data_IF_767215733200
#
_entry.id   IF_767215733200
#
_cell.length_a   1.000
_cell.length_b   1.000
_cell.length_c   1.000
_cell.angle_alpha   90.00
_cell.angle_beta   90.00
_cell.angle_gamma   90.00
#
_symmetry.space_group_name_H-M   'P 1'
#
loop_
_entity.id
_entity.type
_entity.pdbx_description
1 polymer ?
#
# COMPACT_ATOMS: atom_id res chain seq x y z
N UNK A 1 13.81 -55.61 91.09
CA UNK A 1 14.06 -54.53 90.55
C UNK A 1 13.40 -52.97 89.98
N UNK A 2 13.77 -52.47 90.68
CA UNK A 2 13.37 -51.48 91.30
C UNK A 2 14.36 -49.84 90.22
N UNK A 3 13.53 -48.79 89.98
CA UNK A 3 13.76 -47.80 88.99
C UNK A 3 14.55 -46.98 89.22
N UNK A 4 14.63 -45.58 88.58
CA UNK A 4 15.06 -43.94 88.96
C UNK A 4 15.02 -43.48 87.79
N UNK A 5 14.83 -41.99 87.75
CA UNK A 5 13.96 -41.35 86.39
C UNK A 5 14.66 -41.00 85.58
N UNK A 6 14.03 -40.64 84.26
CA UNK A 6 14.25 -39.31 83.32
C UNK A 6 15.12 -37.95 83.45
N UNK A 7 15.77 -36.95 83.39
CA UNK A 7 15.90 -35.82 83.50
C UNK A 7 15.14 -34.87 82.41
N UNK A 8 14.76 -33.80 82.79
CA UNK A 8 14.08 -32.94 81.94
C UNK A 8 15.13 -31.82 80.74
N UNK A 9 14.23 -30.94 80.09
CA UNK A 9 14.89 -30.27 78.51
C UNK A 9 15.44 -29.02 79.25
N UNK A 10 16.61 -28.51 78.56
CA UNK A 10 16.88 -27.71 78.86
C UNK A 10 16.73 -26.66 77.38
N UNK A 11 15.96 -25.23 77.83
CA UNK A 11 15.70 -24.16 76.91
C UNK A 11 17.14 -23.22 76.23
N UNK A 12 17.11 -23.18 74.98
CA UNK A 12 17.93 -22.60 74.27
C UNK A 12 17.39 -21.68 73.63
N UNK A 13 16.92 -20.71 73.99
CA UNK A 13 16.35 -19.89 73.28
C UNK A 13 17.51 -18.48 73.47
N UNK A 14 18.63 -18.57 72.21
CA UNK A 14 18.50 -16.98 71.76
C UNK A 14 19.53 -16.89 70.73
N UNK A 15 19.94 -15.91 69.97
CA UNK A 15 21.08 -15.89 68.65
C UNK A 15 20.47 -16.65 67.44
N UNK A 16 19.06 -16.05 67.24
CA UNK A 16 20.37 -14.94 65.48
C UNK A 16 18.93 -14.25 64.87
N UNK A 17 19.08 -13.10 65.99
CA UNK A 17 17.97 -11.74 64.96
C UNK A 17 18.95 -11.29 64.17
N UNK A 18 18.38 -11.85 62.31
CA UNK A 18 18.66 -10.81 61.71
C UNK A 18 17.64 -10.87 60.47
N UNK A 19 16.57 -10.04 60.72
CA UNK A 19 15.87 -9.51 59.66
C UNK A 19 14.93 -9.98 58.85
N UNK A 20 13.67 -10.22 58.77
CA UNK A 20 12.73 -9.63 58.24
C UNK A 20 12.98 -8.30 57.21
N UNK A 21 12.04 -8.97 56.15
CA UNK A 21 11.28 -8.31 55.61
C UNK A 21 10.87 -9.11 54.31
N UNK A 22 10.04 -9.76 54.00
CA UNK A 22 9.59 -10.71 52.77
C UNK A 22 7.91 -10.28 52.71
N UNK A 23 7.39 -8.90 52.80
CA UNK A 23 5.85 -8.93 52.47
C UNK A 23 5.04 -9.87 51.27
N UNK A 24 4.15 -10.35 51.49
CA UNK A 24 2.80 -10.73 50.96
C UNK A 24 3.05 -10.96 49.12
N UNK A 25 2.69 -12.09 48.87
CA UNK A 25 1.41 -12.40 48.32
C UNK A 25 0.70 -11.50 47.17
N UNK A 26 0.64 -12.55 45.84
CA UNK A 26 -0.54 -12.85 45.16
C UNK A 26 -0.42 -11.48 43.81
N UNK A 27 -0.13 -11.80 42.60
CA UNK A 27 -1.05 -12.45 41.54
C UNK A 27 -0.36 -12.80 40.41
N UNK A 28 -1.37 -14.28 39.71
CA UNK A 28 -0.66 -14.51 38.48
C UNK A 28 -0.39 -13.28 37.46
N UNK A 29 0.73 -13.12 36.60
CA UNK A 29 0.46 -13.39 35.35
C UNK A 29 1.73 -14.49 34.20
N UNK A 30 1.07 -14.99 33.81
CA UNK A 30 0.83 -15.63 32.30
C UNK A 30 2.54 -15.87 31.92
N UNK A 31 3.03 -16.46 31.75
CA UNK A 31 4.58 -16.81 31.61
C UNK A 31 4.43 -16.82 30.01
N UNK A 32 4.18 -15.19 29.25
CA UNK A 32 4.45 -15.00 27.84
C UNK A 32 5.83 -15.58 27.37
N UNK A 33 5.98 -16.49 27.12
CA UNK A 33 7.41 -17.23 26.21
C UNK A 33 7.86 -16.09 25.23
N UNK A 34 8.59 -15.42 25.86
CA UNK A 34 9.91 -14.05 25.32
C UNK A 34 10.43 -15.18 24.26
N UNK A 35 10.36 -15.24 22.71
CA UNK A 35 10.50 -15.35 21.59
C UNK A 35 11.87 -14.22 21.86
N UNK A 36 12.92 -15.41 21.56
CA UNK A 36 14.22 -14.77 21.12
C UNK A 36 14.02 -13.70 20.17
N UNK A 37 14.77 -12.60 20.13
CA UNK A 37 14.46 -11.53 18.83
C UNK A 37 16.75 -11.52 18.25
N UNK A 38 15.80 -11.88 17.27
CA UNK A 38 17.15 -12.05 16.56
C UNK A 38 17.69 -10.85 16.21
N UNK A 39 18.93 -10.99 15.46
CA UNK A 39 20.12 -9.46 15.03
C UNK A 39 18.98 -9.31 13.89
N UNK A 40 18.97 -8.33 13.55
CA UNK A 40 18.26 -7.16 12.22
C UNK A 40 18.65 -7.05 10.86
N UNK A 41 20.49 -7.81 11.10
CA UNK A 41 21.42 -7.90 10.07
C UNK A 41 21.97 -8.95 9.94
N UNK A 42 22.47 -10.28 10.96
CA UNK A 42 22.69 -11.71 10.53
C UNK A 42 21.96 -12.66 10.88
N UNK A 43 20.82 -12.44 11.27
CA UNK A 43 19.55 -13.51 11.82
C UNK A 43 20.05 -14.34 12.63
N UNK A 44 21.51 -13.86 13.54
CA UNK A 44 21.82 -14.61 14.99
C UNK A 44 21.04 -14.59 16.35
N UNK A 45 20.61 -15.11 16.94
CA UNK A 45 20.30 -14.59 18.31
C UNK A 45 21.00 -14.13 19.09
N UNK A 46 21.35 -13.07 19.45
CA UNK A 46 22.72 -12.52 20.19
C UNK A 46 22.25 -12.56 21.81
N UNK A 47 23.69 -12.99 22.34
CA UNK A 47 23.51 -13.53 23.77
C UNK A 47 23.16 -12.67 24.47
N UNK A 48 24.07 -10.93 23.85
CA UNK A 48 23.55 -9.72 25.00
C UNK A 48 22.70 -9.08 23.60
N UNK A 49 21.84 -8.82 23.29
CA UNK A 49 20.91 -8.15 22.68
C UNK A 49 21.19 -6.54 22.71
N UNK A 50 21.91 -5.62 21.31
CA UNK A 50 21.88 -3.96 21.30
C UNK A 50 20.61 -4.04 20.76
N UNK A 51 19.80 -2.94 21.21
CA UNK A 51 18.84 -2.61 20.94
C UNK A 51 19.21 -1.27 19.96
N UNK A 52 18.86 -0.69 19.12
CA UNK A 52 18.74 0.93 18.34
C UNK A 52 18.24 1.48 19.47
N UNK A 53 19.27 2.35 19.93
CA UNK A 53 18.56 3.46 20.98
C UNK A 53 17.37 4.79 20.67
N UNK A 54 17.75 4.92 19.37
CA UNK A 54 16.73 6.14 18.68
C UNK A 54 15.06 5.27 18.73
N UNK A 55 14.87 3.92 18.04
CA UNK A 55 13.29 3.09 17.69
C UNK A 55 13.18 2.33 18.94
N UNK A 56 14.46 1.84 19.47
CA UNK A 56 14.08 0.62 20.48
C UNK A 56 13.48 -0.56 19.88
N UNK A 57 13.17 -0.91 18.94
CA UNK A 57 12.36 -1.98 17.97
C UNK A 57 13.34 -2.65 17.55
N UNK A 58 14.21 -2.56 17.04
CA UNK A 58 15.16 -3.87 16.46
C UNK A 58 15.96 -4.42 17.28
N UNK A 59 17.25 -5.26 17.46
CA UNK A 59 17.57 -5.96 17.84
C UNK A 59 19.15 -6.39 17.14
N UNK A 60 20.47 -6.33 17.63
CA UNK A 60 21.23 -6.43 16.77
C UNK A 60 22.12 -7.44 17.94
N UNK A 61 23.39 -8.01 17.49
CA UNK A 61 24.41 -8.74 18.42
C UNK A 61 25.60 -7.65 18.94
N UNK A 62 25.96 -6.94 17.77
CA UNK A 62 26.77 -5.80 18.37
C UNK A 62 26.38 -4.49 16.99
N UNK A 63 27.22 -3.39 17.75
CA UNK A 63 27.24 -2.10 17.36
C UNK A 63 27.67 -2.28 15.70
N UNK A 64 28.77 -2.97 15.34
CA UNK A 64 29.12 -3.34 13.66
C UNK A 64 27.81 -4.17 12.94
N UNK A 65 27.11 -4.95 13.42
CA UNK A 65 25.81 -5.08 12.68
C UNK A 65 24.59 -4.46 12.62
N UNK A 66 24.59 -3.11 13.70
CA UNK A 66 23.64 -1.99 13.65
C UNK A 66 24.59 -0.74 12.85
N UNK A 67 25.62 -0.54 13.00
CA UNK A 67 25.53 0.47 11.45
C UNK A 67 25.83 -0.19 10.33
N UNK A 68 25.57 -1.72 9.57
CA UNK A 68 25.55 -2.62 8.51
C UNK A 68 24.07 -1.83 7.71
N UNK A 69 23.51 -2.75 9.05
CA UNK A 69 22.13 -1.94 9.01
C UNK A 69 21.08 -0.61 8.67
N UNK A 70 22.25 0.17 9.28
CA UNK A 70 21.88 1.61 9.42
C UNK A 70 21.24 2.11 7.95
N UNK A 71 21.77 1.53 6.68
CA UNK A 71 21.23 2.26 5.59
C UNK A 71 19.87 1.87 4.94
N UNK A 72 19.40 0.82 5.65
CA UNK A 72 17.84 0.20 5.61
C UNK A 72 17.30 0.49 6.73
N UNK A 73 17.67 0.53 8.32
CA UNK A 73 16.73 0.86 9.46
C UNK A 73 16.93 2.81 9.36
N UNK A 74 17.56 3.43 8.71
CA UNK A 74 17.41 4.58 9.07
C UNK A 74 15.57 5.05 8.29
N UNK A 75 15.46 4.51 7.53
CA UNK A 75 14.73 4.98 6.53
C UNK A 75 13.11 4.74 7.87
N UNK A 76 13.52 3.17 8.56
CA UNK A 76 12.17 3.12 9.46
C UNK A 76 12.31 3.29 11.01
N UNK A 77 13.54 4.02 11.35
CA UNK A 77 13.94 4.30 12.76
C UNK A 77 13.01 4.87 13.04
N UNK A 78 11.50 5.04 13.84
CA UNK A 78 10.76 6.66 14.74
C UNK A 78 10.74 6.16 15.75
N UNK A 79 11.20 7.36 16.56
CA UNK A 79 11.74 7.62 18.17
C UNK A 79 9.92 7.00 18.70
N UNK A 80 9.69 5.87 19.62
CA UNK A 80 8.76 5.55 20.22
C UNK A 80 8.17 6.75 21.07
N UNK A 81 6.41 7.33 20.91
CA UNK A 81 5.97 8.10 21.54
C UNK A 81 5.36 7.42 22.87
N UNK A 82 5.29 8.22 24.04
CA UNK A 82 4.82 7.85 24.97
C UNK A 82 3.68 7.95 24.84
N UNK A 83 2.95 6.91 25.37
CA UNK A 83 1.65 6.45 25.52
C UNK A 83 1.13 7.43 25.99
N UNK A 84 0.09 8.19 25.57
CA UNK A 84 -0.85 9.63 26.37
C UNK A 84 -1.47 8.73 27.08
N UNK A 85 -2.52 8.53 28.01
CA UNK A 85 -3.48 8.18 29.12
C UNK A 85 -4.51 8.05 27.92
N UNK A 86 -5.30 7.13 27.96
CA UNK A 86 -6.38 6.48 26.59
C UNK A 86 -7.66 7.65 27.29
N UNK A 87 -7.50 8.52 28.53
CA UNK A 87 -8.37 9.35 28.53
C UNK A 87 -7.84 10.85 28.81
N UNK A 88 -6.84 11.32 28.44
CA UNK A 88 -6.48 12.24 27.63
C UNK A 88 -6.78 12.11 25.72
N UNK A 89 -6.63 11.37 25.20
CA UNK A 89 -6.88 11.15 23.74
C UNK A 89 -8.67 11.23 24.13
N UNK A 90 -9.54 10.37 24.72
CA UNK A 90 -10.64 10.83 24.44
C UNK A 90 -11.46 12.24 24.65
N UNK A 91 -10.99 13.16 25.78
CA UNK A 91 -11.42 14.51 26.11
C UNK A 91 -10.77 15.05 24.74
N UNK A 92 -9.62 14.92 24.32
CA UNK A 92 -9.28 15.80 23.34
C UNK A 92 -9.80 15.72 22.01
N UNK A 93 -10.49 14.49 21.93
CA UNK A 93 -11.43 14.26 20.62
C UNK A 93 -12.90 14.23 20.82
N UNK A 94 -13.35 14.66 21.83
CA UNK A 94 -14.88 15.33 22.65
C UNK A 94 -14.90 16.89 22.29
N UNK A 95 -13.38 17.57 22.40
CA UNK A 95 -13.13 19.12 22.35
C UNK A 95 -13.11 19.19 21.02
N UNK A 96 -12.40 18.76 20.68
CA UNK A 96 -12.88 18.54 18.43
C UNK A 96 -13.79 18.46 18.24
N UNK A 97 -14.73 17.73 18.17
CA UNK A 97 -15.86 17.01 17.72
C UNK A 97 -16.93 18.77 17.99
N UNK A 98 -16.80 18.78 19.74
CA UNK A 98 -17.69 20.08 20.07
C UNK A 98 -17.27 21.40 18.92
N UNK A 99 -16.28 21.50 18.71
CA UNK A 99 -15.95 22.83 18.25
C UNK A 99 -16.45 22.91 16.66
N UNK A 100 -16.05 21.24 15.88
CA UNK A 100 -16.61 21.02 14.94
C UNK A 100 -18.12 21.57 14.65
N UNK A 101 -18.72 21.40 15.44
CA UNK A 101 -20.28 21.07 15.38
C UNK A 101 -21.16 22.80 15.59
N UNK A 102 -20.45 23.64 16.56
CA UNK A 102 -20.38 25.40 17.07
C UNK A 102 -19.79 25.83 15.43
N UNK A 103 -19.06 25.58 14.49
CA UNK A 103 -18.90 25.77 12.91
C UNK A 103 -19.78 25.91 12.12
N UNK A 104 -20.94 25.31 12.57
CA UNK A 104 -21.98 24.64 12.01
C UNK A 104 -23.72 25.68 11.62
N UNK A 105 -23.52 26.29 12.81
CA UNK A 105 -24.72 26.86 12.73
C UNK A 105 -24.48 28.38 13.03
N UNK A 106 -23.80 28.81 11.83
CA UNK A 106 -23.68 30.49 11.66
C UNK A 106 -23.50 29.75 10.09
N UNK A 107 -24.61 29.69 9.48
CA UNK A 107 -24.25 30.02 7.38
C UNK A 107 -23.59 31.40 6.81
N UNK A 108 -22.74 31.40 6.21
CA UNK A 108 -22.63 32.98 5.80
C UNK A 108 -22.71 32.64 4.35
N UNK A 109 -24.38 33.69 4.56
CA UNK A 109 -24.69 34.47 3.69
C UNK A 109 -23.83 35.29 2.78
N UNK A 110 -23.02 34.77 1.35
CA UNK A 110 -22.39 35.47 0.81
C UNK A 110 -22.78 36.52 -0.16
N UNK A 111 -22.95 37.68 0.84
CA UNK A 111 -23.11 39.10 -0.06
C UNK A 111 -21.75 39.19 -0.80
N UNK A 112 -22.31 39.46 -2.33
CA UNK A 112 -20.83 40.03 -3.04
C UNK A 112 -20.48 41.62 -2.44
N UNK A 113 -19.38 42.02 -1.92
CA UNK A 113 -18.83 43.21 -2.29
C UNK A 113 -17.73 43.20 -0.97
N UNK A 114 -16.52 43.57 -0.72
CA UNK A 114 -15.43 43.81 -0.14
C UNK A 114 -15.03 43.17 0.63
N UNK A 115 -14.00 42.70 -0.79
CA UNK A 115 -12.18 41.74 -0.47
C UNK A 115 -11.41 42.84 -0.66
N UNK A 116 -11.08 43.77 0.12
CA UNK A 116 -9.81 44.47 -0.01
C UNK A 116 -9.65 44.99 1.23
N UNK A 117 -9.18 43.50 2.34
CA UNK A 117 -7.72 44.18 3.36
C UNK A 117 -7.14 43.13 3.50
N UNK A 118 -5.85 43.85 2.78
CA UNK A 118 -4.40 42.85 3.15
C UNK A 118 -4.35 43.04 4.17
N UNK A 119 -3.95 42.14 5.04
CA UNK A 119 -3.23 41.92 6.55
C UNK A 119 -1.30 41.03 5.94
N UNK A 120 -1.01 41.51 5.67
CA UNK A 120 0.38 41.73 5.93
C UNK A 120 1.15 41.13 7.18
N UNK A 121 1.14 39.98 7.60
CA UNK A 121 2.67 39.06 8.49
C UNK A 121 2.02 37.84 8.43
N UNK A 122 3.45 37.36 8.54
CA UNK A 122 3.98 35.60 8.93
C UNK A 122 3.97 34.57 7.55
N UNK A 123 4.87 35.11 6.90
CA UNK A 123 6.63 34.41 6.87
C UNK A 123 5.87 32.83 6.87
N UNK A 124 5.23 31.85 5.96
CA UNK A 124 5.18 30.71 6.13
C UNK A 124 6.48 29.93 5.28
N UNK A 125 7.62 29.45 5.84
CA UNK A 125 8.90 28.71 5.51
C UNK A 125 8.97 27.83 5.51
N UNK A 126 7.96 26.87 4.43
CA UNK A 126 8.02 25.74 4.32
C UNK A 126 8.83 24.84 2.95
N UNK A 127 9.09 26.48 1.59
CA UNK A 127 9.50 25.69 0.50
C UNK A 127 10.96 26.53 0.30
N UNK A 128 12.26 25.55 0.30
CA UNK A 128 13.57 26.01 0.27
C UNK A 128 13.86 25.78 -1.13
N UNK A 129 13.12 26.25 -2.37
CA UNK A 129 13.64 26.21 -3.65
C UNK A 129 14.87 26.57 -3.68
N UNK A 130 15.96 25.45 -4.23
CA UNK A 130 16.66 25.91 -4.60
C UNK A 130 16.82 26.49 -5.73
N UNK A 131 16.49 27.77 -6.00
CA UNK A 131 16.17 28.52 -7.12
C UNK A 131 17.88 28.50 -7.56
N UNK A 132 18.05 28.19 -9.18
CA UNK A 132 18.65 28.20 -10.24
C UNK A 132 18.74 29.44 -10.52
N UNK A 133 19.15 30.50 -10.42
CA UNK A 133 19.44 31.80 -10.98
C UNK A 133 20.37 32.00 -11.75
N UNK A 134 20.09 32.38 -13.00
CA UNK A 134 21.68 32.14 -13.77
C UNK A 134 21.51 33.86 -13.37
N UNK A 135 23.26 34.09 -13.18
CA UNK A 135 23.47 35.67 -13.16
C UNK A 135 23.20 36.31 -14.35
N UNK A 136 22.93 36.63 -15.80
CA UNK A 136 22.35 37.08 -16.67
C UNK A 136 21.04 36.34 -17.03
N UNK A 137 19.50 37.21 -17.02
CA UNK A 137 18.92 36.81 -17.96
C UNK A 137 19.28 37.72 -19.06
N UNK A 138 19.65 36.60 -20.21
CA UNK A 138 19.35 36.94 -21.71
C UNK A 138 17.88 37.13 -22.53
N UNK A 139 17.29 38.34 -22.66
CA UNK A 139 15.96 38.52 -23.09
C UNK A 139 16.10 38.27 -24.54
N UNK A 140 16.02 36.49 -25.40
CA UNK A 140 15.82 35.96 -25.99
C UNK A 140 14.78 37.13 -27.11
N UNK A 141 15.05 37.92 -27.87
CA UNK A 141 14.02 38.54 -29.13
C UNK A 141 13.91 37.60 -29.82
N UNK A 142 13.20 37.08 -30.94
CA UNK A 142 13.17 36.64 -31.57
C UNK A 142 13.99 37.22 -32.78
N UNK A 143 14.70 36.49 -33.67
CA UNK A 143 15.40 37.88 -34.99
C UNK A 143 13.97 37.97 -36.11
N UNK A 144 13.68 38.71 -35.90
CA UNK A 144 12.99 39.43 -37.16
C UNK A 144 13.60 39.75 -37.60
N UNK A 145 13.00 38.82 -39.05
CA UNK A 145 13.94 38.65 -40.34
C UNK A 145 13.22 39.78 -41.04
N UNK A 146 13.96 40.86 -41.45
CA UNK A 146 13.56 42.12 -42.48
C UNK A 146 13.54 41.02 -43.84
N UNK A 147 12.47 41.13 -44.82
CA UNK A 147 12.23 41.05 -45.53
C UNK A 147 12.76 41.47 -46.90
N UNK A 148 13.34 42.55 -46.85
CA UNK A 148 13.47 43.53 -47.46
C UNK A 148 15.51 43.57 -47.78
N UNK A 149 15.93 42.73 -47.60
CA UNK A 149 17.31 42.64 -47.78
C UNK A 149 17.94 41.21 -48.49
N UNK A 150 16.87 40.84 -49.33
CA UNK A 150 16.99 39.41 -49.89
C UNK A 150 16.61 39.73 -51.26
N UNK A 151 17.35 41.31 -51.99
CA UNK A 151 17.11 41.39 -53.49
C UNK A 151 18.79 42.18 -53.10
N UNK A 152 20.09 41.62 -53.39
CA UNK A 152 20.52 41.21 -54.85
C UNK A 152 21.72 40.40 -54.31
N UNK A 153 21.79 39.30 -54.68
CA UNK A 153 23.05 38.05 -55.15
C UNK A 153 22.63 37.00 -55.46
N UNK A 154 22.19 36.82 -56.87
CA UNK A 154 22.79 35.29 -57.70
C UNK A 154 21.59 34.29 -57.55
N UNK A 155 20.95 34.12 -58.55
CA UNK A 155 20.29 32.85 -58.76
C UNK A 155 21.07 31.46 -58.99
N UNK A 156 20.39 30.55 -58.69
CA UNK A 156 19.86 29.30 -59.45
C UNK A 156 19.11 28.42 -58.19
N UNK A 157 17.88 27.80 -59.07
CA UNK A 157 17.44 27.10 -58.46
C UNK A 157 16.29 26.52 -56.85
N UNK A 158 15.72 25.87 -57.62
CA UNK A 158 14.33 25.05 -56.19
C UNK A 158 13.03 26.19 -56.06
N UNK A 159 12.13 26.03 -57.21
CA UNK A 159 10.80 24.92 -56.68
C UNK A 159 9.79 25.57 -55.57
N UNK A 160 9.13 26.38 -55.93
CA UNK A 160 7.74 26.73 -54.88
C UNK A 160 7.20 25.80 -54.33
N UNK A 161 6.68 26.20 -53.18
CA UNK A 161 5.38 26.00 -52.82
C UNK A 161 4.91 26.45 -51.31
N UNK A 162 3.86 27.30 -51.08
CA UNK A 162 3.59 28.11 -49.98
C UNK A 162 3.13 27.25 -48.78
N UNK A 163 3.28 27.47 -47.61
CA UNK A 163 2.55 26.67 -46.31
C UNK A 163 1.13 27.40 -46.37
N UNK A 164 0.01 26.17 -46.44
CA UNK A 164 -1.40 26.17 -46.33
C UNK A 164 -2.07 25.85 -45.01
N UNK A 165 -2.89 26.42 -44.08
CA UNK A 165 -3.75 26.69 -43.24
C UNK A 165 -4.29 25.01 -43.06
N UNK A 166 -3.96 24.80 -42.25
CA UNK A 166 -4.59 23.24 -41.85
C UNK A 166 -6.12 23.40 -41.36
N UNK A 167 -7.16 23.04 -42.03
CA UNK A 167 -8.68 23.20 -41.57
C UNK A 167 -8.67 22.00 -40.64
N UNK A 168 -8.87 21.90 -39.36
CA UNK A 168 -9.81 20.81 -38.40
C UNK A 168 -11.08 20.13 -39.49
N UNK A 169 -11.16 19.25 -40.05
CA UNK A 169 -11.96 18.59 -40.36
C UNK A 169 -12.15 16.93 -39.57
N UNK A 170 -13.45 16.81 -38.78
CA UNK A 170 -13.20 15.66 -38.26
C UNK A 170 -13.39 14.50 -39.20
N UNK A 171 -12.63 13.66 -39.34
CA UNK A 171 -13.08 12.41 -39.85
C UNK A 171 -12.72 10.85 -38.96
N UNK A 172 -13.79 10.35 -39.05
CA UNK A 172 -13.52 9.22 -38.08
C UNK A 172 -12.86 8.42 -38.25
N UNK A 173 -11.92 8.01 -36.90
CA UNK A 173 -11.17 6.81 -36.96
C UNK A 173 -9.85 6.60 -37.74
N UNK A 174 -8.76 7.22 -38.07
CA UNK A 174 -7.02 6.77 -37.83
C UNK A 174 -6.25 6.44 -36.54
N UNK A 175 -5.16 5.62 -36.51
CA UNK A 175 -4.16 4.98 -35.26
C UNK A 175 -3.54 6.19 -35.34
N UNK A 176 -3.10 6.51 -33.98
CA UNK A 176 -2.28 7.71 -33.72
C UNK A 176 -0.91 7.62 -33.93
N UNK A 177 -0.88 8.02 -35.47
CA UNK A 177 1.08 8.63 -35.19
C UNK A 177 1.75 9.96 -34.57
N UNK A 178 2.18 9.77 -33.55
CA UNK A 178 2.69 11.16 -32.87
C UNK A 178 3.59 11.10 -33.53
N UNK A 179 4.48 12.37 -33.54
CA UNK A 179 5.74 12.80 -34.06
C UNK A 179 6.76 11.97 -33.45
N UNK A 180 7.08 10.88 -32.17
CA UNK A 180 8.16 10.10 -32.02
C UNK A 180 7.81 9.14 -32.75
N UNK A 181 6.87 8.50 -33.66
CA UNK A 181 7.49 7.61 -34.51
C UNK A 181 8.24 7.32 -35.54
N UNK A 182 8.89 8.19 -35.97
CA UNK A 182 9.29 8.77 -37.06
C UNK A 182 10.69 7.81 -37.58
N UNK A 183 10.93 6.79 -36.72
CA UNK A 183 12.23 5.72 -36.77
C UNK A 183 11.40 4.40 -37.09
N UNK A 184 10.01 3.98 -36.86
CA UNK A 184 9.44 2.41 -36.99
C UNK A 184 10.17 1.97 -35.46
N UNK A 185 10.51 2.15 -34.64
CA UNK A 185 10.71 1.70 -33.14
C UNK A 185 10.18 1.17 -32.12
N UNK A 186 8.30 1.16 -32.23
CA UNK A 186 7.80 1.40 -31.59
C UNK A 186 6.68 0.91 -31.88
N UNK A 187 5.59 -0.36 -32.07
CA UNK A 187 4.42 -0.29 -32.22
C UNK A 187 3.91 -0.69 -30.96
N UNK A 188 2.61 0.16 -30.19
CA UNK A 188 1.84 -0.16 -29.41
C UNK A 188 0.61 -0.65 -29.99
N UNK A 189 -0.11 -2.17 -29.67
CA UNK A 189 -1.16 -2.44 -29.67
C UNK A 189 -1.81 -2.45 -28.43
N UNK A 190 -2.98 -1.41 -28.67
CA UNK A 190 -4.28 -1.55 -27.51
C UNK A 190 -4.86 -2.73 -27.65
N UNK A 191 -4.89 -3.65 -26.53
CA UNK A 191 -5.69 -4.57 -26.40
C UNK A 191 -6.71 -5.03 -25.29
N UNK A 192 -7.10 -3.76 -24.45
CA UNK A 192 -8.14 -3.65 -23.60
C UNK A 192 -9.05 -4.15 -23.76
N UNK A 193 -9.64 -3.82 -24.94
CA UNK A 193 -11.29 -4.80 -25.81
C UNK A 193 -10.89 -6.33 -25.31
N UNK A 194 -9.91 -6.67 -25.82
CA UNK A 194 -9.77 -8.29 -25.38
C UNK A 194 -9.91 -8.78 -24.27
N UNK A 195 -8.95 -7.74 -23.30
CA UNK A 195 -8.67 -8.07 -22.03
C UNK A 195 -10.49 -7.88 -20.90
N UNK A 196 -10.80 -6.93 -21.18
CA UNK A 196 -11.96 -6.64 -20.97
C UNK A 196 -13.41 -8.12 -20.89
N UNK A 197 -13.15 -8.37 -22.59
CA UNK A 197 -13.75 -9.54 -22.69
C UNK A 197 -13.68 -10.60 -22.30
N UNK A 198 -12.37 -11.31 -22.05
CA UNK A 198 -11.53 -12.43 -21.60
C UNK A 198 -12.15 -12.72 -20.18
N UNK A 199 -12.05 -11.41 -19.20
CA UNK A 199 -11.79 -11.22 -17.73
C UNK A 199 -13.76 -11.92 -17.66
N UNK A 200 -15.11 -10.89 -18.52
CA UNK A 200 -15.93 -10.95 -18.17
C UNK A 200 -16.69 -12.49 -18.64
N UNK A 201 -16.08 -12.72 -19.69
CA UNK A 201 -16.50 -14.46 -20.10
C UNK A 201 -15.78 -15.34 -19.64
N UNK A 202 -14.88 -15.62 -18.61
CA UNK A 202 -14.32 -16.61 -18.63
C UNK A 202 -13.73 -16.81 -16.66
N UNK A 203 -14.06 -15.84 -16.66
CA UNK A 203 -14.20 -15.84 -14.84
C UNK A 203 -15.85 -16.70 -14.44
N UNK A 204 -16.50 -15.78 -14.47
CA UNK A 204 -18.03 -16.27 -14.02
C UNK A 204 -18.19 -17.39 -14.18
N UNK A 205 -19.23 -18.26 -13.91
CA UNK A 205 -19.29 -20.15 -14.06
C UNK A 205 -18.04 -20.86 -13.31
N UNK A 206 -17.01 -19.98 -12.48
CA UNK A 206 -15.90 -21.00 -12.28
C UNK A 206 -16.12 -21.09 -11.43
N UNK A 207 -16.24 -22.62 -10.80
CA UNK A 207 -16.32 -23.46 -9.47
C UNK A 207 -14.31 -23.85 -9.13
N UNK A 208 -14.30 -23.43 -7.44
CA UNK A 208 -13.24 -23.90 -6.85
C UNK A 208 -13.59 -24.52 -5.77
N UNK A 209 -13.26 -26.10 -5.40
CA UNK A 209 -13.44 -26.38 -4.56
C UNK A 209 -12.04 -26.95 -3.52
N UNK A 210 -12.18 -26.56 -2.20
CA UNK A 210 -11.48 -26.90 -1.50
C UNK A 210 -11.66 -27.49 0.13
N UNK A 211 -10.76 -27.54 0.91
CA UNK A 211 -10.88 -28.51 2.15
C UNK A 211 -11.80 -28.49 3.27
N UNK A 212 -12.60 -29.40 3.60
CA UNK A 212 -13.54 -28.96 4.52
C UNK A 212 -14.98 -28.69 3.93
N UNK A 213 -15.43 -29.28 2.60
CA UNK A 213 -16.85 -29.46 2.34
C UNK A 213 -17.19 -27.49 1.67
N UNK A 214 -15.77 -27.12 1.07
CA UNK A 214 -16.29 -25.54 1.14
C UNK A 214 -16.14 -25.74 -0.74
N UNK A 215 -16.77 -24.91 -0.83
CA UNK A 215 -16.89 -24.95 -2.81
C UNK A 215 -17.33 -23.35 -2.85
N UNK A 216 -16.36 -22.33 -3.90
CA UNK A 216 -17.05 -21.52 -4.12
C UNK A 216 -17.10 -21.52 -5.83
N UNK A 217 -18.42 -20.66 -5.94
CA UNK A 217 -18.48 -20.33 -7.27
C UNK A 217 -18.37 -18.92 -7.87
N UNK A 218 -17.70 -18.44 -8.88
CA UNK A 218 -17.55 -17.07 -9.01
C UNK A 218 -19.14 -16.92 -9.88
N UNK A 219 -20.06 -15.49 -9.16
CA UNK A 219 -21.16 -15.49 -9.92
C UNK A 219 -21.04 -14.38 -10.76
N UNK A 220 -20.24 -13.30 -10.82
CA UNK A 220 -20.24 -11.99 -11.64
C UNK A 220 -18.81 -10.91 -11.18
N UNK A 221 -18.15 -10.63 -12.00
CA UNK A 221 -17.42 -9.76 -12.22
C UNK A 221 -17.82 -8.22 -12.18
N UNK A 222 -17.25 -7.30 -11.18
CA UNK A 222 -17.75 -5.81 -10.71
C UNK A 222 -16.77 -5.01 -10.87
N UNK A 223 -17.27 -3.52 -11.00
CA UNK A 223 -15.99 -2.24 -11.15
C UNK A 223 -14.69 -2.94 -12.02
N UNK A 224 -15.06 -3.74 -13.00
CA UNK A 224 -13.53 -3.75 -13.93
C UNK A 224 -12.82 -2.47 -14.16
N UNK A 225 -11.95 -1.88 -14.06
CA UNK A 225 -11.26 -1.03 -14.13
C UNK A 225 -9.75 -1.48 -14.50
N UNK A 226 -9.28 -0.67 -15.69
CA UNK A 226 -7.79 -1.11 -15.96
C UNK A 226 -7.36 -0.95 -17.52
N UNK A 227 -6.69 -1.20 -17.66
CA UNK A 227 -5.82 -1.40 -18.87
C UNK A 227 -4.70 -2.45 -19.52
N UNK A 228 -5.16 -3.23 -21.12
CA UNK A 228 -4.08 -3.19 -21.62
C UNK A 228 -3.53 -3.10 -23.00
N UNK A 229 -2.07 -2.97 -22.85
CA UNK A 229 -1.58 -2.70 -23.89
C UNK A 229 -0.56 -3.85 -23.99
N UNK A 230 0.11 -4.26 -25.55
CA UNK A 230 1.49 -4.87 -26.19
C UNK A 230 2.10 -3.97 -26.86
N UNK A 231 3.36 -3.01 -26.26
CA UNK A 231 4.20 -2.42 -27.08
C UNK A 231 5.19 -2.96 -27.42
N UNK A 232 5.85 -3.35 -28.70
CA UNK A 232 6.23 -4.05 -29.52
C UNK A 232 7.36 -2.65 -29.08
N UNK A 233 9.06 -3.35 -28.35
CA UNK A 233 10.20 -1.96 -28.34
C UNK A 233 11.16 -2.76 -29.40
N UNK A 234 12.02 -2.83 -30.39
CA UNK A 234 13.11 -3.35 -31.56
C UNK A 234 12.37 -4.52 -31.16
N UNK A 235 11.30 -5.07 -31.92
CA UNK A 235 10.72 -6.58 -32.20
C UNK A 235 10.48 -7.16 -30.90
N UNK A 236 10.91 -7.03 -29.85
CA UNK A 236 10.67 -7.48 -28.41
C UNK A 236 9.24 -7.21 -28.00
N UNK A 237 8.06 -8.19 -28.09
CA UNK A 237 6.93 -7.63 -27.20
C UNK A 237 7.04 -7.78 -26.31
N UNK A 238 6.49 -6.95 -25.62
CA UNK A 238 6.05 -6.41 -23.53
C UNK A 238 4.83 -6.42 -23.46
N UNK A 239 4.10 -7.20 -22.41
CA UNK A 239 2.37 -7.90 -22.23
C UNK A 239 2.17 -6.46 -20.95
N UNK A 240 1.90 -5.45 -21.04
CA UNK A 240 1.60 -4.75 -19.92
C UNK A 240 -0.23 -4.79 -20.05
N UNK A 241 -0.46 -5.14 -18.44
CA UNK A 241 -1.60 -4.70 -18.65
C UNK A 241 -1.40 -4.31 -16.45
N UNK A 242 -2.45 -3.49 -16.30
CA UNK A 242 -3.06 -3.05 -15.05
C UNK A 242 -4.85 -3.34 -14.80
N UNK A 243 -4.80 -4.09 -13.67
CA UNK A 243 -6.51 -4.48 -13.91
C UNK A 243 -6.78 -4.33 -11.92
N UNK A 244 -7.70 -3.84 -11.72
CA UNK A 244 -8.73 -3.50 -10.47
C UNK A 244 -10.18 -4.24 -10.92
N UNK A 245 -10.19 -5.46 -10.46
CA UNK A 245 -11.96 -5.67 -10.15
C UNK A 245 -12.12 -6.52 -8.99
N UNK A 246 -13.86 -7.09 -8.86
CA UNK A 246 -14.69 -7.44 -7.23
C UNK A 246 -15.35 -8.12 -8.35
N UNK A 247 -14.87 -9.28 -7.60
CA UNK A 247 -15.65 -10.33 -7.97
C UNK A 247 -16.96 -10.69 -6.70
N UNK A 248 -18.26 -11.21 -7.13
CA UNK A 248 -19.11 -11.81 -6.53
C UNK A 248 -19.49 -13.22 -6.57
N UNK A 249 -18.86 -13.77 -5.50
CA UNK A 249 -19.26 -15.42 -5.19
C UNK A 249 -20.09 -15.73 -4.29
N UNK A 250 -20.46 -17.07 -4.27
CA UNK A 250 -21.44 -17.92 -3.71
C UNK A 250 -20.54 -18.81 -3.19
N UNK A 251 -20.65 -19.07 -1.59
CA UNK A 251 -19.78 -19.96 -1.08
C UNK A 251 -20.40 -20.87 -0.11
N UNK A 252 -20.15 -22.06 -0.56
CA UNK A 252 -21.43 -23.31 0.45
C UNK A 252 -20.10 -23.88 1.00
N UNK A 253 -20.34 -23.53 2.41
CA UNK A 253 -19.13 -24.25 2.91
C UNK A 253 -19.94 -25.05 4.67
N UNK A 254 -19.68 -26.50 4.20
CA UNK A 254 -20.60 -27.64 5.17
C UNK A 254 -21.75 -27.57 5.34
N UNK A 255 -22.07 -27.26 3.92
CA UNK A 255 -23.84 -27.09 3.25
C UNK A 255 -24.67 -25.81 4.06
N UNK A 256 -23.90 -24.56 4.35
CA UNK A 256 -24.45 -23.07 4.67
C UNK A 256 -24.08 -22.59 3.36
N UNK A 257 -24.89 -21.93 3.05
CA UNK A 257 -24.72 -20.70 1.84
C UNK A 257 -24.43 -19.94 2.33
N UNK A 258 -23.52 -18.95 2.07
CA UNK A 258 -22.79 -17.89 1.97
C UNK A 258 -22.06 -17.07 0.72
N UNK A 259 -22.29 -15.42 0.86
CA UNK A 259 -22.00 -14.96 -0.17
C UNK A 259 -20.47 -13.84 0.22
N UNK A 260 -19.12 -14.10 -0.75
CA UNK A 260 -18.10 -13.62 -0.31
C UNK A 260 -18.12 -12.67 -2.26
N UNK A 261 -17.49 -10.96 -1.34
CA UNK A 261 -16.94 -10.72 -2.43
C UNK A 261 -15.60 -10.60 -2.20
N UNK A 262 -14.50 -10.94 -3.66
CA UNK A 262 -13.36 -10.92 -3.67
C UNK A 262 -12.90 -10.02 -4.47
N UNK A 263 -12.28 -9.19 -4.16
CA UNK A 263 -11.13 -7.32 -4.59
C UNK A 263 -10.13 -7.99 -5.25
N UNK A 264 -9.94 -8.06 -6.48
CA UNK A 264 -8.56 -8.09 -6.59
C UNK A 264 -8.09 -6.25 -7.03
N UNK A 265 -7.00 -6.46 -6.16
CA UNK A 265 -6.52 -4.78 -6.39
C UNK A 265 -5.63 -4.27 -7.16
N UNK A 266 -4.76 -5.12 -7.39
CA UNK A 266 -3.23 -5.11 -7.98
C UNK A 266 -3.09 -6.04 -9.32
N UNK A 267 -3.81 -6.61 -10.08
CA UNK A 267 -3.53 -7.72 -11.16
C UNK A 267 -2.84 -6.93 -12.46
N UNK A 268 -1.46 -7.06 -12.06
CA UNK A 268 -1.08 -6.67 -12.94
C UNK A 268 0.62 -7.53 -13.23
N UNK A 269 1.58 -7.10 -14.57
CA UNK A 269 2.28 -7.78 -15.35
C UNK A 269 3.34 -7.83 -14.20
N UNK A 270 3.97 -7.02 -13.53
CA UNK A 270 4.87 -6.50 -12.90
C UNK A 270 5.02 -7.08 -11.22
N UNK A 271 3.92 -6.67 -10.78
CA UNK A 271 3.12 -7.51 -9.02
C UNK A 271 2.94 -8.79 -8.82
N UNK A 272 3.79 -10.01 -8.23
CA UNK A 272 3.38 -11.04 -7.83
C UNK A 272 4.10 -11.03 -6.53
N UNK A 273 3.00 -11.56 -5.56
CA UNK A 273 1.80 -11.98 -5.75
C UNK A 273 0.93 -10.63 -5.77
N UNK A 274 -0.03 -11.41 -6.21
CA UNK A 274 -1.56 -10.63 -6.41
C UNK A 274 -1.64 -10.15 -5.49
N UNK A 275 -2.40 -9.10 -4.73
CA UNK A 275 -3.26 -8.59 -3.49
C UNK A 275 -4.58 -8.57 -3.77
N UNK A 276 -5.43 -10.10 -2.62
CA UNK A 276 -6.78 -10.52 -3.12
C UNK A 276 -7.40 -9.68 -1.40
N UNK A 277 -8.59 -9.22 -1.05
CA UNK A 277 -9.28 -8.85 -0.12
C UNK A 277 -10.32 -9.63 -0.05
N UNK A 278 -10.66 -10.62 0.31
CA UNK A 278 -11.53 -11.62 0.74
C UNK A 278 -12.87 -10.92 1.38
N UNK A 279 -13.58 -10.57 1.38
CA UNK A 279 -14.97 -9.88 2.19
C UNK A 279 -16.10 -10.71 2.35
N UNK A 280 -16.58 -11.88 3.54
CA UNK A 280 -16.94 -12.71 3.59
C UNK A 280 -18.92 -12.07 4.08
N UNK A 281 -19.75 -12.02 3.16
CA UNK A 281 -21.27 -11.85 4.18
C UNK A 281 -22.21 -12.20 4.69
N UNK A 282 -22.67 -12.57 5.94
CA UNK A 282 -23.52 -13.48 6.39
C UNK A 282 -25.35 -12.83 6.38
N UNK A 283 -25.62 -13.68 5.70
CA UNK A 283 -27.07 -13.48 5.09
C UNK A 283 -28.43 -14.57 6.05
N UNK A 284 -27.54 -15.44 6.60
CA UNK A 284 -28.47 -16.33 7.47
C UNK A 284 -27.73 -16.11 9.24
N UNK A 285 -27.39 -14.99 9.94
CA UNK A 285 -27.49 -15.20 11.30
C UNK A 285 -26.15 -16.63 11.57
N UNK A 286 -25.22 -16.76 10.77
CA UNK A 286 -23.95 -17.87 10.53
C UNK A 286 -23.21 -17.27 11.85
N UNK A 287 -22.41 -18.03 12.51
CA UNK A 287 -21.89 -18.32 13.62
C UNK A 287 -20.50 -17.19 13.04
N UNK A 288 -19.77 -16.50 13.45
CA UNK A 288 -18.74 -15.59 13.17
C UNK A 288 -17.43 -15.77 13.29
N UNK A 289 -17.13 -17.59 13.74
CA UNK A 289 -16.50 -17.90 13.37
C UNK A 289 -16.34 -19.07 12.77
N UNK A 290 -17.38 -19.12 12.15
CA UNK A 290 -17.93 -20.22 11.24
C UNK A 290 -17.28 -19.60 9.96
N UNK A 291 -18.17 -18.09 9.67
CA UNK A 291 -17.22 -17.04 8.52
C UNK A 291 -15.55 -16.63 8.87
N UNK A 292 -15.28 -16.58 9.69
CA UNK A 292 -13.79 -16.38 9.69
C UNK A 292 -13.57 -17.91 9.39
N UNK A 293 -13.33 -18.47 9.91
CA UNK A 293 -12.68 -20.17 9.43
C UNK A 293 -13.21 -20.13 7.75
N UNK A 294 -14.06 -20.03 7.45
CA UNK A 294 -14.43 -20.13 6.10
C UNK A 294 -13.71 -18.71 4.83
N UNK A 295 -13.59 -17.48 5.58
CA UNK A 295 -12.32 -16.59 4.83
C UNK A 295 -11.09 -17.41 5.13
N UNK A 296 -10.79 -17.77 5.77
CA UNK A 296 -9.47 -18.30 6.12
C UNK A 296 -8.66 -19.30 5.11
N UNK A 297 -10.11 -20.18 4.65
CA UNK A 297 -9.64 -21.23 3.84
C UNK A 297 -9.77 -20.95 2.57
N UNK A 298 -10.65 -19.74 2.52
CA UNK A 298 -11.04 -19.11 0.99
C UNK A 298 -9.31 -18.44 0.57
N UNK A 299 -8.71 -17.90 1.58
CA UNK A 299 -8.03 -17.07 1.32
C UNK A 299 -6.00 -18.31 1.29
N UNK A 300 -6.65 -19.62 1.34
CA UNK A 300 -5.39 -20.17 1.67
C UNK A 300 -5.24 -21.36 0.46
N UNK A 301 -6.65 -21.61 0.27
CA UNK A 301 -6.68 -23.06 -0.76
C UNK A 301 -8.01 -22.08 -2.08
N UNK A 302 -8.74 -21.46 -1.94
CA UNK A 302 -9.05 -20.82 -3.48
C UNK A 302 -8.32 -19.86 -3.70
N UNK A 303 -7.79 -19.34 -3.72
CA UNK A 303 -7.00 -17.94 -3.79
C UNK A 303 -6.07 -18.36 -5.14
N UNK A 304 -5.25 -19.70 -4.33
CA UNK A 304 -4.05 -20.04 -5.29
C UNK A 304 -4.40 -20.40 -6.61
N UNK A 305 -5.60 -21.27 -6.53
CA UNK A 305 -7.21 -21.83 -7.81
C UNK A 305 -6.65 -20.93 -8.18
N UNK A 306 -8.02 -19.73 -7.89
CA UNK A 306 -7.91 -18.59 -8.69
C UNK A 306 -6.87 -18.03 -9.15
N UNK A 307 -5.70 -17.96 -8.86
CA UNK A 307 -4.54 -17.23 -9.38
C UNK A 307 -3.98 -18.41 -10.77
N UNK A 308 -3.89 -19.31 -10.25
CA UNK A 308 -4.19 -20.22 -11.52
C UNK A 308 -4.83 -20.43 -12.98
N UNK A 309 -6.31 -20.10 -12.47
CA UNK A 309 -7.07 -19.36 -13.45
C UNK A 309 -6.49 -18.17 -14.59
N UNK A 310 -6.41 -17.23 -13.80
CA UNK A 310 -5.80 -15.93 -14.18
C UNK A 310 -4.37 -16.27 -14.89
N UNK A 311 -3.48 -17.42 -14.61
CA UNK A 311 -2.80 -17.85 -15.32
C UNK A 311 -2.94 -18.22 -16.67
N UNK A 312 -3.81 -18.81 -17.42
CA UNK A 312 -4.62 -19.23 -18.41
C UNK A 312 -4.69 -17.77 -19.07
N UNK A 313 -5.17 -16.26 -18.56
CA UNK A 313 -5.23 -15.24 -19.00
C UNK A 313 -3.76 -14.54 -19.49
N UNK A 314 -3.01 -14.94 -18.72
CA UNK A 314 -1.72 -14.51 -18.79
C UNK A 314 -1.04 -15.51 -20.37
N UNK A 315 -1.31 -16.70 -20.50
CA UNK A 315 -0.98 -17.36 -21.23
C UNK A 315 -1.66 -17.47 -22.56
N UNK A 316 -2.98 -16.63 -22.76
CA UNK A 316 -3.51 -16.38 -23.59
C UNK A 316 -3.35 -15.31 -24.54
N UNK A 317 -2.92 -14.44 -23.21
CA UNK A 317 -2.62 -13.02 -23.43
C UNK A 317 -1.01 -12.72 -24.39
N UNK A 318 -0.25 -13.98 -23.38
CA UNK A 318 1.14 -13.96 -24.61
C UNK A 318 0.95 -14.69 -25.88
N UNK A 319 -0.03 -15.14 -26.44
CA UNK A 319 -0.04 -15.18 -27.66
C UNK A 319 -0.67 -13.90 -28.86
N UNK A 320 -1.47 -13.15 -27.99
CA UNK A 320 -1.67 -11.79 -28.79
C UNK A 320 -0.55 -11.13 -30.07
#
# INVERSE_FOLDING_TARGET
>A
MNGIPTPMPVDLSDMDKTQQREDDTTSGSESQKIVPKECSNCGRIPENPLRCGVCKKVVYCDRKCQKEDWRFHKRICKKPQPKKDPAVEAAEKKARQQRAAEKKTVEPFRSTKDDDVVVEDEKLYWYRHREWIPEHKQEFKPHEIDVSTAVEADAAEAGASSPQKIQATESEGHTGKSVWNTADTYEERNTTEWANDWLNNNLPGSSFDGPEDISVVVDSVNNLEGDAAIPIVRGTARYVYDYKFKLGTSVTFRGLQLEADITVDDFANDMEPYTFHVNVKDKQGVDRDAITTARSIIIKAIIPQFISKLGEFVTEYHKL
#
